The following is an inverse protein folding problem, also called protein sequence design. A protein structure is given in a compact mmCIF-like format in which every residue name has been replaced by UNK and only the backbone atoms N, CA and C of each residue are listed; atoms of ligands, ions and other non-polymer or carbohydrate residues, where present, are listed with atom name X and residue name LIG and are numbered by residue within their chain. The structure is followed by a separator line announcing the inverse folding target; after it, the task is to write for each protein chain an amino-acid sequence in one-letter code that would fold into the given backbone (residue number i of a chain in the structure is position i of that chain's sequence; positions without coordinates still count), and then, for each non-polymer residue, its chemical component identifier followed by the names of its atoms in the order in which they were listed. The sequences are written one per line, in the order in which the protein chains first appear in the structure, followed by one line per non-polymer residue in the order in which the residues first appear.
data_IF_221376401309
#
_entry.id   IF_221376401309
#
_cell.length_a   1.000
_cell.length_b   1.000
_cell.length_c   1.000
_cell.angle_alpha   90.00
_cell.angle_beta   90.00
_cell.angle_gamma   90.00
#
_symmetry.space_group_name_H-M   'P 1'
#
loop_
_entity.id
_entity.type
_entity.pdbx_description
1 polymer ?
#
# COMPACT_ATOMS: atom_id res chain seq x y z
N UNK A 1 -7.95 -6.07 -2.43
CA UNK A 1 -8.86 -5.81 -3.94
C UNK A 1 -9.86 -7.04 -4.29
N UNK A 2 -10.85 -6.86 -4.36
CA UNK A 2 -11.71 -7.62 -4.94
C UNK A 2 -11.72 -7.64 -6.27
N UNK A 3 -11.82 -8.54 -7.93
CA UNK A 3 -11.84 -8.31 -8.96
C UNK A 3 -13.54 -8.69 -9.08
N UNK A 4 -13.97 -9.45 -8.16
CA UNK A 4 -15.53 -9.99 -8.65
C UNK A 4 -16.45 -8.65 -8.53
N UNK A 5 -15.65 -7.84 -7.70
CA UNK A 5 -16.81 -6.18 -7.29
C UNK A 5 -16.29 -5.13 -8.41
N UNK A 6 -15.66 -5.06 -9.24
CA UNK A 6 -14.34 -4.44 -9.85
C UNK A 6 -12.93 -3.88 -9.67
N UNK A 7 -12.64 -4.43 -8.19
CA UNK A 7 -11.49 -3.98 -7.89
C UNK A 7 -11.23 -2.42 -7.19
N UNK A 8 -9.99 -1.57 -7.60
CA UNK A 8 -10.33 -0.41 -6.83
C UNK A 8 -11.02 0.81 -7.55
N UNK A 9 -12.32 0.54 -7.94
CA UNK A 9 -13.08 1.60 -8.49
C UNK A 9 -12.65 2.79 -8.45
N UNK A 10 -12.60 3.06 -7.43
CA UNK A 10 -11.85 4.82 -7.40
C UNK A 10 -11.09 5.17 -8.01
N UNK A 11 -10.20 4.54 -8.62
CA UNK A 11 -8.80 5.05 -9.74
C UNK A 11 -9.77 5.24 -11.08
N UNK A 12 -10.62 4.28 -11.31
CA UNK A 12 -10.77 4.25 -12.67
C UNK A 12 -11.85 5.70 -12.83
N UNK A 13 -12.84 5.82 -10.83
CA UNK A 13 -13.29 7.23 -11.19
C UNK A 13 -12.73 8.17 -11.48
N UNK A 14 -11.59 8.58 -10.75
CA UNK A 14 -10.64 9.47 -10.82
C UNK A 14 -10.26 9.91 -11.86
N UNK A 15 -9.44 8.74 -12.86
CA UNK A 15 -9.56 8.91 -14.21
C UNK A 15 -10.40 9.55 -14.92
N UNK A 16 -11.35 9.33 -15.33
CA UNK A 16 -12.63 9.42 -15.65
C UNK A 16 -12.77 11.27 -15.98
N UNK A 17 -12.20 11.78 -15.02
CA UNK A 17 -12.20 13.27 -14.40
C UNK A 17 -10.51 14.02 -15.83
N UNK A 18 -9.92 12.98 -15.91
CA UNK A 18 -9.01 13.76 -17.04
C UNK A 18 -8.07 14.63 -15.84
N UNK A 19 -7.25 14.26 -14.45
CA UNK A 19 -6.85 15.48 -13.89
C UNK A 19 -5.36 15.21 -14.27
N UNK A 20 -4.94 16.42 -14.23
CA UNK A 20 -3.36 16.81 -14.73
C UNK A 20 -1.94 16.21 -13.68
N UNK A 21 -2.50 15.49 -12.64
CA UNK A 21 -1.91 14.89 -11.83
C UNK A 21 -2.37 14.98 -10.68
N UNK A 22 -1.88 13.79 -9.59
CA UNK A 22 -2.62 13.36 -7.94
C UNK A 22 -1.72 13.77 -7.63
N UNK A 23 -1.97 14.60 -6.15
CA UNK A 23 -1.63 14.72 -5.10
C UNK A 23 -2.40 13.25 -4.00
N UNK A 24 -1.10 12.82 -3.54
CA UNK A 24 -1.42 11.58 -2.75
C UNK A 24 -0.69 11.62 -1.34
N UNK A 25 -1.54 11.89 -0.42
CA UNK A 25 -1.27 12.55 1.18
C UNK A 25 -1.02 11.28 1.68
N UNK A 26 -0.15 10.40 1.85
CA UNK A 26 0.23 8.99 2.62
C UNK A 26 -1.01 8.26 2.25
N UNK A 27 -0.41 7.13 3.19
CA UNK A 27 -1.62 5.76 3.41
C UNK A 27 -1.46 5.19 1.61
N UNK A 28 -0.41 5.58 0.98
CA UNK A 28 -0.39 4.80 -0.47
C UNK A 28 -0.20 3.20 -0.05
N UNK A 29 0.33 2.65 1.18
CA UNK A 29 0.06 1.01 1.41
C UNK A 29 -0.20 0.74 3.11
N UNK A 30 -0.84 -0.15 3.32
CA UNK A 30 -0.94 -0.40 4.67
C UNK A 30 0.23 -1.62 4.98
N UNK A 31 1.39 -1.01 5.03
CA UNK A 31 2.71 -2.23 5.53
C UNK A 31 2.61 -2.92 6.59
N UNK A 32 1.42 -2.96 7.43
CA UNK A 32 0.97 -3.63 8.88
C UNK A 32 -0.36 -4.35 8.42
N UNK A 33 -1.21 -4.08 7.40
CA UNK A 33 -2.48 -4.36 7.22
C UNK A 33 -2.33 -6.03 6.79
N UNK A 34 -2.95 -6.81 7.79
CA UNK A 34 -3.14 -8.30 6.82
C UNK A 34 -4.34 -8.73 6.40
N UNK A 35 -4.11 -9.12 5.28
CA UNK A 35 -5.02 -9.13 4.22
C UNK A 35 -5.90 -11.07 3.84
N UNK A 36 -7.13 -10.90 4.51
CA UNK A 36 -7.33 -12.12 4.66
C UNK A 36 -7.80 -12.30 3.21
N UNK A 37 -7.97 -14.14 2.76
CA UNK A 37 -8.62 -14.15 1.35
C UNK A 37 -10.24 -13.73 1.25
N UNK A 38 -10.94 -14.05 2.15
CA UNK A 38 -11.86 -13.73 2.27
C UNK A 38 -12.56 -13.15 3.62
N UNK A 39 -13.49 -12.12 3.32
CA UNK A 39 -13.86 -11.59 4.40
C UNK A 39 -15.74 -11.44 4.33
N UNK A 40 -16.02 -12.07 5.70
CA UNK A 40 -17.67 -11.99 5.62
C UNK A 40 -18.56 -10.60 5.93
N UNK A 41 -19.53 -10.23 4.73
CA UNK A 41 -20.01 -8.95 4.81
C UNK A 41 -20.90 -8.63 5.83
N UNK A 42 -21.38 -7.76 6.42
CA UNK A 42 -22.80 -8.06 7.40
C UNK A 42 -23.89 -8.00 6.52
N UNK A 43 -23.71 -7.79 5.29
CA UNK A 43 -25.08 -8.22 4.10
C UNK A 43 -25.17 -9.73 4.33
N UNK A 44 -24.24 -10.30 4.67
CA UNK A 44 -23.96 -12.07 4.08
C UNK A 44 -23.14 -11.95 3.38
N UNK A 45 -22.89 -11.18 2.10
CA UNK A 45 -21.78 -11.28 0.73
C UNK A 45 -20.67 -12.04 1.55
N UNK A 46 -19.51 -12.16 0.40
CA UNK A 46 -18.25 -13.01 1.05
C UNK A 46 -17.41 -12.26 0.26
N UNK A 47 -16.53 -11.12 0.43
CA UNK A 47 -15.79 -10.57 -0.15
C UNK A 47 -14.34 -11.05 -0.16
N UNK A 48 -14.08 -11.38 -1.77
CA UNK A 48 -13.05 -11.96 -1.59
C UNK A 48 -11.78 -11.10 -2.14
N UNK A 49 -10.33 -11.41 -1.60
CA UNK A 49 -9.50 -10.55 -2.02
C UNK A 49 -8.41 -11.40 -3.02
N UNK A 50 -7.71 -10.85 -4.01
CA UNK A 50 -6.84 -10.95 -4.30
C UNK A 50 -5.34 -11.43 -3.40
N UNK A 51 -4.73 -12.29 -3.03
CA UNK A 51 -3.77 -12.32 -2.38
C UNK A 51 -2.65 -13.05 -2.80
N UNK A 52 -1.59 -12.40 -1.58
CA UNK A 52 -0.02 -12.76 -1.86
C UNK A 52 0.70 -13.12 -0.39
N UNK A 53 1.61 -13.97 -0.35
CA UNK A 53 2.53 -14.45 0.74
C UNK A 53 2.80 -13.29 2.15
N UNK A 54 3.50 -11.91 1.28
CA UNK A 54 3.46 -10.76 1.96
C UNK A 54 2.83 -9.96 2.65
N UNK A 55 1.56 -10.16 2.04
CA UNK A 55 0.26 -9.99 2.61
C UNK A 55 -0.15 -10.43 3.88
N UNK A 56 -0.17 -11.85 4.20
CA UNK A 56 -0.52 -12.42 4.84
C UNK A 56 0.06 -12.54 6.32
N UNK A 57 1.07 -11.81 6.27
CA UNK A 57 1.64 -11.34 7.51
C UNK A 57 1.99 -9.39 8.04
N UNK A 58 2.42 -8.51 8.40
CA UNK A 58 3.04 -7.45 8.62
C UNK A 58 4.70 -7.63 7.71
N UNK A 59 4.64 -6.35 7.19
CA UNK A 59 6.14 -6.26 6.16
C UNK A 59 6.89 -6.51 7.69
N UNK A 60 8.44 -6.77 7.05
CA UNK A 60 9.27 -6.72 8.46
C UNK A 60 10.92 -6.16 7.28
N UNK A 61 10.82 -7.21 6.00
CA UNK A 61 11.86 -6.73 5.25
C UNK A 61 11.67 -6.12 3.67
N UNK A 62 12.40 -5.77 3.49
CA UNK A 62 12.53 -4.77 2.27
C UNK A 62 11.41 -5.62 1.28
N UNK A 63 11.91 -6.71 1.00
CA UNK A 63 11.22 -7.46 0.03
C UNK A 63 9.41 -7.25 0.15
N UNK A 64 9.58 -7.33 1.59
CA UNK A 64 7.44 -7.38 2.15
C UNK A 64 7.20 -5.79 1.81
N UNK A 65 8.10 -5.18 2.11
CA UNK A 65 7.82 -3.65 1.79
C UNK A 65 7.42 -3.50 0.68
N UNK A 66 8.24 -3.99 -0.43
CA UNK A 66 8.08 -3.60 -1.96
C UNK A 66 6.86 -4.36 -2.45
N UNK A 67 6.58 -5.78 -1.91
CA UNK A 67 4.88 -6.19 -2.25
C UNK A 67 4.59 -5.78 -1.79
N UNK A 68 3.94 -4.72 -0.62
CA UNK A 68 2.75 -3.85 -0.15
C UNK A 68 3.00 -3.26 -1.06
N UNK A 69 3.81 -2.31 -2.13
CA UNK A 69 3.38 -1.51 -3.18
C UNK A 69 3.38 -2.15 -4.18
N UNK A 70 3.61 -2.33 -4.87
CA UNK A 70 3.33 -3.81 -5.98
C UNK A 70 1.72 -4.33 -5.97
N UNK A 71 1.17 -4.81 -4.84
CA UNK A 71 -0.15 -5.28 -4.18
C UNK A 71 -1.11 -4.54 -5.08
N UNK A 72 -0.90 -3.26 -4.57
CA UNK A 72 -1.71 -2.44 -5.06
C UNK A 72 -2.03 -2.12 -6.82
N UNK A 73 -0.83 -2.76 -7.21
CA UNK A 73 -0.45 -2.78 -9.30
C UNK A 73 -1.33 -4.36 -9.20
N UNK A 74 -1.60 -5.11 -8.58
CA UNK A 74 -2.31 -5.86 -9.11
C UNK A 74 -3.92 -5.53 -9.32
N UNK A 75 -4.36 -4.15 -8.94
CA UNK A 75 -5.46 -3.94 -9.61
C UNK A 75 -5.18 -2.94 -10.94
N UNK A 76 -5.87 -3.44 -12.21
CA UNK A 76 -6.74 -2.75 -13.24
C UNK A 76 -6.82 -1.49 -12.99
N UNK A 77 -7.63 -1.44 -12.22
CA UNK A 77 -7.54 0.50 -12.26
C UNK A 77 -6.68 1.19 -11.88
N UNK A 78 -5.37 0.88 -10.87
CA UNK A 78 -4.16 1.57 -10.20
C UNK A 78 -3.86 1.35 -11.25
N UNK A 79 -3.22 0.76 -12.27
CA UNK A 79 -2.65 -0.13 -13.20
C UNK A 79 -2.20 1.53 -14.10
N UNK A 80 -4.09 1.62 -14.61
CA UNK A 80 -4.57 2.37 -15.39
C UNK A 80 -4.48 3.74 -15.50
N UNK A 81 -4.59 3.97 -14.02
CA UNK A 81 -4.54 5.46 -13.54
C UNK A 81 -3.02 6.13 -13.58
N UNK A 82 -2.25 5.23 -12.95
CA UNK A 82 -1.47 5.57 -13.34
C UNK A 82 -0.12 5.45 -14.49
N UNK A 83 -0.69 5.39 -15.77
CA UNK A 83 -0.20 4.88 -16.67
C UNK A 83 -0.41 6.16 -17.61
N UNK A 84 -1.62 7.20 -16.70
CA UNK A 84 -1.79 8.12 -17.38
C UNK A 84 -1.56 9.46 -16.55
N UNK A 85 -1.89 9.33 -15.05
CA UNK A 85 -1.67 10.60 -14.55
C UNK A 85 -0.56 10.58 -13.44
N UNK A 86 0.08 11.31 -13.89
CA UNK A 86 1.46 11.89 -13.27
C UNK A 86 0.96 11.69 -11.60
N UNK A 87 2.37 11.45 -10.37
CA UNK A 87 1.41 11.98 -9.03
C UNK A 87 2.83 12.43 -8.17
N UNK A 88 2.45 13.16 -7.53
CA UNK A 88 2.84 13.65 -6.44
C UNK A 88 2.49 13.05 -4.96
N UNK A 89 3.60 12.72 -4.57
CA UNK A 89 2.95 11.65 -3.30
C UNK A 89 3.95 11.65 -2.37
N UNK A 90 3.13 12.01 -1.25
CA UNK A 90 3.69 12.05 0.16
C UNK A 90 3.84 10.69 0.90
N UNK A 91 4.72 10.18 1.69
CA UNK A 91 4.20 9.27 2.58
C UNK A 91 3.24 9.60 4.00
N UNK A 92 2.93 8.65 4.62
CA UNK A 92 2.36 8.74 5.81
C UNK A 92 3.53 7.44 6.66
N UNK A 93 2.07 7.45 7.76
CA UNK A 93 2.88 6.32 9.03
C UNK A 93 2.69 4.99 8.12
N UNK A 94 1.26 4.42 7.85
CA UNK A 94 1.24 3.00 6.90
C UNK A 94 2.00 2.70 5.81
N UNK A 95 2.67 3.49 5.49
CA UNK A 95 3.92 2.94 4.77
C UNK A 95 5.17 2.52 4.98
N UNK A 96 4.74 2.50 6.85
CA UNK A 96 6.08 1.77 7.83
C UNK A 96 5.06 0.62 8.76
N UNK A 97 4.34 1.76 9.52
CA UNK A 97 2.95 1.14 10.39
C UNK A 97 2.23 2.43 10.96
N UNK A 98 0.72 1.53 10.70
CA UNK A 98 0.35 2.40 11.68
C UNK A 98 0.30 3.47 12.80
N UNK A 99 0.41 4.40 13.25
CA UNK A 99 1.05 5.79 14.43
C UNK A 99 2.09 5.38 14.78
N UNK A 100 3.06 5.64 13.41
CA UNK A 100 4.35 5.37 13.30
C UNK A 100 5.41 6.79 13.79
N UNK A 101 6.02 6.39 15.14
CA UNK A 101 7.13 7.28 15.40
C UNK A 101 8.00 6.53 15.29
N UNK A 102 9.28 7.40 16.01
CA UNK A 102 10.57 7.08 16.55
C UNK A 102 10.58 6.49 17.78
N UNK A 103 9.59 6.39 18.29
CA UNK A 103 9.28 5.94 19.98
C UNK A 103 8.08 4.66 19.65
N UNK A 104 8.30 4.18 18.55
CA UNK A 104 6.51 3.41 18.70
C UNK A 104 7.03 2.17 19.33
N UNK A 105 6.46 1.38 19.87
CA UNK A 105 6.53 -0.14 20.45
C UNK A 105 5.11 -0.57 19.41
N UNK A 106 6.22 -1.72 18.90
CA UNK A 106 5.63 -2.78 17.68
C UNK A 106 4.73 -3.74 18.41
N UNK A 107 3.52 -3.92 17.98
CA UNK A 107 2.97 -4.91 18.45
C UNK A 107 3.21 -6.45 18.04
N UNK A 108 2.83 -7.51 18.75
CA UNK A 108 3.67 -8.47 19.25
C UNK A 108 3.55 -9.39 17.47
N UNK A 109 2.76 -8.91 16.74
CA UNK A 109 2.83 -9.57 15.32
C UNK A 109 3.90 -9.38 14.64
N UNK A 110 4.50 -8.08 14.81
CA UNK A 110 6.52 -8.11 14.33
C UNK A 110 7.33 -8.87 15.43
N UNK A 111 8.15 -9.99 14.40
CA UNK A 111 9.29 -10.18 14.95
C UNK A 111 10.90 -9.47 15.21
N UNK A 112 10.38 -8.40 14.12
CA UNK A 112 11.58 -7.31 14.17
C UNK A 112 10.77 -6.40 15.18
N UNK A 113 11.73 -6.08 15.84
CA UNK A 113 12.00 -5.14 16.98
C UNK A 113 12.31 -3.57 16.92
N UNK A 114 12.82 -3.24 15.76
CA UNK A 114 13.74 -2.12 15.49
C UNK A 114 12.84 -1.15 14.78
N UNK A 115 12.28 -0.16 15.59
CA UNK A 115 11.34 0.66 14.53
C UNK A 115 12.31 1.77 13.16
N UNK A 116 13.15 1.73 13.82
CA UNK A 116 14.48 2.50 13.09
C UNK A 116 14.56 2.01 11.76
N UNK A 117 15.05 0.45 12.09
CA UNK A 117 15.39 -0.31 10.94
C UNK A 117 13.64 -0.77 9.74
N UNK A 118 12.66 -1.15 10.31
CA UNK A 118 11.76 -1.26 9.36
C UNK A 118 11.35 -0.10 8.93
N UNK A 119 11.31 1.58 9.19
CA UNK A 119 11.66 2.88 9.14
C UNK A 119 12.34 2.84 7.84
N UNK A 120 13.81 2.74 7.61
CA UNK A 120 14.50 2.68 6.86
C UNK A 120 14.24 1.93 5.45
N UNK A 121 13.48 0.71 5.93
CA UNK A 121 12.85 -0.38 4.79
C UNK A 121 12.12 0.41 3.78
N UNK A 122 11.26 0.57 4.60
CA UNK A 122 9.68 1.20 4.42
C UNK A 122 10.31 2.27 3.41
N UNK A 123 11.38 3.30 3.99
CA UNK A 123 11.31 4.46 3.51
C UNK A 123 12.31 3.72 2.04
N UNK A 124 13.13 3.11 1.92
CA UNK A 124 13.89 2.88 0.33
C UNK A 124 12.97 2.23 -0.52
N UNK A 125 11.76 1.42 0.40
CA UNK A 125 10.74 0.57 -0.26
C UNK A 125 10.13 2.24 -1.26
N UNK A 126 9.79 2.89 -0.44
CA UNK A 126 8.94 4.08 -0.86
C UNK A 126 9.49 4.86 -2.22
N UNK A 127 10.83 4.83 -2.09
CA UNK A 127 11.83 5.66 -3.14
C UNK A 127 11.75 5.27 -4.21
N UNK A 128 11.98 3.37 -4.14
CA UNK A 128 12.45 2.68 -5.20
C UNK A 128 10.72 2.23 -5.97
N UNK A 129 9.57 2.98 -5.62
CA UNK A 129 8.45 2.12 -6.17
C UNK A 129 7.15 3.09 -6.50
N UNK A 130 7.82 4.79 -6.86
CA UNK A 130 7.41 5.94 -7.13
C UNK A 130 8.45 6.98 -7.80
N UNK A 131 8.05 7.51 -8.81
CA UNK A 131 8.81 7.74 -9.90
C UNK A 131 9.36 9.50 -9.10
N UNK A 132 10.11 8.98 -8.21
CA UNK A 132 10.63 10.67 -7.31
C UNK A 132 12.23 11.01 -8.24
N UNK A 133 12.54 12.27 -8.37
CA UNK A 133 14.01 12.36 -8.66
C UNK A 133 15.11 12.62 -7.33
N UNK A 134 15.88 11.83 -7.51
CA UNK A 134 17.11 11.79 -6.64
C UNK A 134 17.51 13.05 -6.80
N UNK A 135 18.26 13.69 -5.72
CA UNK A 135 18.83 14.84 -5.78
C UNK A 135 19.98 15.54 -6.42
N UNK A 136 19.56 16.53 -6.94
CA UNK A 136 21.02 16.61 -7.99
C UNK A 136 22.21 17.31 -7.11
#
# INVERSE_FOLDING_TARGET
INPDDGGMITFATMRKHAPDFLLHSGDTIYADGIISSEVKLPDGRLWKNVTIPEKAKVAETLDEFRAAHKYNFLDENVRAFNAEVPIFVQWDDHEVTNNWSASKELPAAYKVRDINLLAARAARAFHEMYPMRESI
#
